data_IF_259108732287
#
_entry.id   IF_259108732287
#
_cell.length_a   1.000
_cell.length_b   1.000
_cell.length_c   1.000
_cell.angle_alpha   90.00
_cell.angle_beta   90.00
_cell.angle_gamma   90.00
#
_symmetry.space_group_name_H-M   'P 1'
#
loop_
_entity.id
_entity.type
_entity.pdbx_description
1 polymer ?
#
# COMPACT_ATOMS: atom_id res chain seq x y z
N UNK A 1 53.60 -21.26 -41.07
CA UNK A 1 52.07 -22.01 -40.63
C UNK A 1 52.62 -23.03 -39.82
N UNK A 2 51.89 -23.30 -38.88
CA UNK A 2 51.68 -24.62 -37.76
C UNK A 2 52.82 -24.58 -36.54
N UNK A 3 51.55 -24.74 -35.45
CA UNK A 3 51.22 -25.25 -34.36
C UNK A 3 52.28 -25.27 -32.97
N UNK A 4 51.72 -23.94 -32.07
CA UNK A 4 51.70 -24.48 -31.27
C UNK A 4 51.64 -25.30 -30.10
N UNK A 5 52.60 -25.28 -29.37
CA UNK A 5 52.74 -25.29 -27.68
C UNK A 5 52.45 -27.20 -26.74
N UNK A 6 54.18 -27.83 -26.10
CA UNK A 6 54.11 -28.44 -25.44
C UNK A 6 52.80 -28.57 -24.25
N UNK A 7 52.31 -29.68 -24.10
CA UNK A 7 52.20 -29.77 -22.51
C UNK A 7 52.25 -30.19 -21.41
N UNK A 8 51.97 -29.88 -20.54
CA UNK A 8 52.23 -29.84 -18.97
C UNK A 8 53.48 -29.64 -18.65
N UNK A 9 53.45 -28.86 -17.29
CA UNK A 9 53.98 -29.60 -16.27
C UNK A 9 52.75 -28.68 -15.12
N UNK A 10 52.27 -29.53 -14.62
CA UNK A 10 51.40 -29.60 -13.61
C UNK A 10 51.98 -29.40 -12.44
N UNK A 11 51.35 -27.84 -11.38
CA UNK A 11 51.83 -27.63 -10.49
C UNK A 11 50.82 -28.10 -9.34
N UNK A 12 51.28 -28.80 -8.61
CA UNK A 12 50.67 -29.19 -7.36
C UNK A 12 50.65 -28.32 -6.73
N UNK A 13 49.80 -28.64 -5.75
CA UNK A 13 48.69 -27.56 -4.66
C UNK A 13 49.30 -26.83 -3.85
N UNK A 14 47.77 -25.46 -3.87
CA UNK A 14 48.06 -24.16 -3.34
C UNK A 14 47.67 -24.83 -1.40
N UNK A 15 48.53 -25.05 -0.51
CA UNK A 15 48.67 -24.89 1.16
C UNK A 15 46.81 -24.82 1.19
N UNK A 16 46.28 -25.96 2.34
CA UNK A 16 45.20 -25.17 2.66
C UNK A 16 45.16 -24.14 3.87
N UNK A 17 46.24 -23.88 4.35
CA UNK A 17 46.34 -22.90 5.19
C UNK A 17 46.02 -21.27 4.63
N UNK A 18 45.28 -21.14 3.48
CA UNK A 18 45.14 -19.81 3.06
C UNK A 18 43.45 -19.43 2.80
N UNK A 19 42.44 -20.77 3.78
CA UNK A 19 41.47 -20.30 3.59
C UNK A 19 41.09 -18.89 4.62
N UNK A 20 41.28 -17.86 4.15
CA UNK A 20 40.86 -16.79 5.15
C UNK A 20 39.26 -17.09 6.01
N UNK A 21 39.58 -17.42 7.27
CA UNK A 21 39.21 -17.66 8.47
C UNK A 21 38.10 -16.44 8.41
N UNK A 22 37.28 -16.20 7.75
CA UNK A 22 36.36 -14.78 8.09
C UNK A 22 35.49 -15.09 9.65
N UNK A 23 36.16 -14.19 10.29
CA UNK A 23 35.45 -14.11 11.52
C UNK A 23 34.00 -14.23 11.88
N UNK A 24 33.32 -14.97 12.47
CA UNK A 24 32.18 -15.10 12.49
C UNK A 24 31.50 -13.96 13.35
N UNK A 25 32.09 -12.99 13.76
CA UNK A 25 31.70 -12.27 14.58
C UNK A 25 31.71 -10.71 13.59
N UNK A 26 32.27 -10.83 12.28
CA UNK A 26 31.91 -10.25 10.72
C UNK A 26 30.65 -9.81 11.38
N UNK A 27 29.96 -8.89 11.49
CA UNK A 27 28.77 -8.66 10.80
C UNK A 27 28.76 -8.92 9.05
N UNK A 28 27.52 -9.39 9.08
CA UNK A 28 27.05 -9.92 7.76
C UNK A 28 27.41 -8.66 6.90
N UNK A 29 27.50 -7.99 5.97
CA UNK A 29 27.58 -6.78 5.06
C UNK A 29 25.71 -6.68 4.84
N UNK A 30 25.21 -6.13 6.00
CA UNK A 30 24.18 -5.42 5.43
C UNK A 30 23.59 -4.96 3.65
N UNK A 31 23.11 -5.47 3.64
CA UNK A 31 22.64 -5.19 2.01
C UNK A 31 22.65 -3.72 2.29
N UNK A 32 23.02 -2.61 1.24
CA UNK A 32 23.02 -1.60 0.88
C UNK A 32 21.61 -0.95 1.24
N UNK A 33 21.16 -0.04 1.75
CA UNK A 33 19.59 0.28 2.41
C UNK A 33 19.11 0.63 1.36
N UNK A 34 17.27 0.51 1.17
CA UNK A 34 17.03 0.59 0.03
C UNK A 34 17.52 2.13 -0.60
N UNK A 35 17.67 2.17 -1.96
CA UNK A 35 17.88 3.28 -2.57
C UNK A 35 17.11 4.51 -1.85
N UNK A 36 17.68 5.67 -2.65
CA UNK A 36 16.90 6.94 -2.07
C UNK A 36 15.54 7.02 -2.63
N UNK A 37 13.99 7.14 -2.13
CA UNK A 37 12.53 7.33 -2.89
C UNK A 37 12.90 7.48 -3.75
N UNK A 38 12.93 8.74 -4.39
CA UNK A 38 12.98 9.66 -6.03
C UNK A 38 13.73 8.87 -6.93
N UNK A 39 15.01 8.40 -6.37
CA UNK A 39 15.64 7.11 -7.22
C UNK A 39 15.18 5.98 -7.37
N UNK A 40 14.70 5.40 -6.69
CA UNK A 40 14.42 4.16 -6.94
C UNK A 40 12.61 4.19 -7.39
N UNK A 41 12.10 5.28 -7.12
CA UNK A 41 10.78 6.13 -8.16
C UNK A 41 11.29 5.68 -9.75
N UNK A 42 12.10 6.68 -9.85
CA UNK A 42 12.54 6.59 -11.51
C UNK A 42 13.07 5.65 -12.41
N UNK A 43 13.66 4.72 -11.65
CA UNK A 43 14.60 3.51 -11.65
C UNK A 43 12.99 2.54 -12.17
N UNK A 44 11.95 2.80 -11.17
CA UNK A 44 10.59 1.84 -11.53
C UNK A 44 9.90 2.22 -12.47
N UNK A 45 9.48 3.62 -13.04
CA UNK A 45 9.16 3.98 -13.83
C UNK A 45 9.86 3.69 -15.06
N UNK A 46 10.84 4.06 -15.24
CA UNK A 46 11.78 3.24 -16.32
C UNK A 46 11.70 2.20 -16.62
N UNK A 47 11.58 1.14 -16.10
CA UNK A 47 11.66 -0.29 -16.07
C UNK A 47 9.96 -0.50 -16.34
N UNK A 48 8.82 -0.26 -15.77
CA UNK A 48 7.67 -0.30 -16.23
C UNK A 48 7.21 0.26 -17.38
N UNK A 49 7.89 1.09 -17.75
CA UNK A 49 7.70 1.68 -19.45
C UNK A 49 7.81 0.48 -20.38
N UNK A 50 9.50 0.07 -20.29
CA UNK A 50 9.83 -1.03 -20.61
C UNK A 50 8.89 -2.27 -20.76
N UNK A 51 8.35 -2.27 -19.61
CA UNK A 51 7.77 -3.76 -19.21
C UNK A 51 5.99 -3.44 -19.28
N UNK A 52 5.40 -2.34 -19.78
CA UNK A 52 4.52 -1.84 -20.44
C UNK A 52 3.56 -2.65 -21.28
N UNK A 53 4.39 -3.19 -22.64
CA UNK A 53 3.44 -3.51 -24.12
C UNK A 53 3.18 -5.10 -23.29
N UNK A 54 4.59 -5.66 -22.43
CA UNK A 54 4.07 -7.21 -22.18
C UNK A 54 2.98 -7.27 -20.97
N UNK A 55 3.12 -6.29 -20.34
CA UNK A 55 2.02 -6.63 -19.25
C UNK A 55 0.42 -6.19 -19.57
N UNK A 56 0.69 -5.22 -21.23
CA UNK A 56 -0.65 -5.17 -21.79
C UNK A 56 -1.55 -6.44 -22.61
N UNK A 57 -0.17 -6.88 -23.03
CA UNK A 57 -0.66 -8.40 -23.68
C UNK A 57 -0.71 -9.48 -23.01
N UNK A 58 -0.70 -9.12 -21.56
CA UNK A 58 -0.83 -10.59 -20.19
C UNK A 58 -1.95 -9.90 -20.32
N UNK A 59 -2.46 -8.92 -20.02
CA UNK A 59 -3.42 -8.64 -19.44
C UNK A 59 -4.48 -8.80 -20.84
N UNK A 60 -4.58 -8.02 -21.71
CA UNK A 60 -5.41 -8.48 -22.74
C UNK A 60 -6.24 -10.06 -22.86
N UNK A 61 -5.07 -10.76 -22.76
CA UNK A 61 -5.14 -12.05 -23.26
C UNK A 61 -5.54 -12.93 -21.71
N UNK A 62 -6.03 -12.29 -20.45
CA UNK A 62 -5.96 -13.05 -19.10
C UNK A 62 -5.09 -14.02 -18.77
N UNK A 63 -3.83 -13.24 -19.24
CA UNK A 63 -2.68 -14.67 -18.84
C UNK A 63 -1.80 -13.19 -17.96
N UNK A 64 -1.92 -13.06 -17.03
CA UNK A 64 -0.85 -11.85 -15.66
C UNK A 64 -0.05 -12.98 -15.19
N UNK A 65 -0.70 -14.00 -14.62
CA UNK A 65 1.03 -14.94 -14.49
C UNK A 65 2.04 -15.08 -15.01
N UNK A 66 1.69 -14.53 -16.00
CA UNK A 66 3.19 -14.36 -17.01
C UNK A 66 4.09 -13.51 -17.09
N UNK A 67 3.64 -12.25 -16.15
CA UNK A 67 4.20 -10.82 -15.82
C UNK A 67 4.29 -11.07 -14.20
N UNK A 68 3.36 -11.81 -13.72
CA UNK A 68 3.85 -11.34 -12.06
C UNK A 68 4.68 -11.61 -11.21
N UNK A 69 5.76 -12.18 -11.88
CA UNK A 69 7.05 -12.50 -11.06
C UNK A 69 7.98 -11.55 -11.52
N UNK A 70 8.00 -10.49 -12.50
CA UNK A 70 8.53 -9.63 -13.27
C UNK A 70 7.94 -8.38 -12.46
N UNK A 71 6.75 -8.15 -12.18
CA UNK A 71 5.97 -6.97 -11.42
C UNK A 71 6.35 -7.21 -10.08
N UNK A 72 6.46 -8.20 -9.53
CA UNK A 72 7.17 -8.70 -8.14
C UNK A 72 8.44 -7.93 -7.53
N UNK A 73 9.28 -8.10 -8.21
CA UNK A 73 10.88 -7.89 -8.78
C UNK A 73 11.03 -6.28 -8.77
N UNK A 74 10.10 -5.92 -9.88
CA UNK A 74 9.81 -4.59 -9.98
C UNK A 74 9.50 -3.47 -8.86
N UNK A 75 8.24 -4.27 -8.06
CA UNK A 75 8.28 -3.54 -6.70
C UNK A 75 8.83 -3.85 -5.65
N UNK A 76 9.50 -4.67 -5.30
CA UNK A 76 10.49 -5.16 -4.55
C UNK A 76 11.57 -4.68 -5.02
N UNK A 77 12.12 -3.89 -5.72
CA UNK A 77 13.46 -2.97 -6.41
C UNK A 77 13.08 -1.29 -6.21
N UNK A 78 12.04 -1.12 -5.53
CA UNK A 78 11.28 0.37 -5.04
C UNK A 78 11.24 0.00 -4.19
N UNK A 79 10.73 -1.08 -3.07
CA UNK A 79 11.26 -1.14 -1.42
C UNK A 79 10.53 -2.50 -1.20
N UNK A 80 11.47 -3.47 -0.84
CA UNK A 80 10.90 -4.80 -0.48
C UNK A 80 9.69 -5.19 0.53
N UNK A 81 9.35 -4.08 1.50
CA UNK A 81 7.96 -4.12 2.17
C UNK A 81 6.74 -3.43 1.43
N UNK A 82 6.56 -3.42 0.30
CA UNK A 82 5.25 -2.57 -0.86
C UNK A 82 4.77 -4.26 -1.04
N UNK A 83 3.57 -3.52 -0.76
CA UNK A 83 2.69 -4.58 -2.20
C UNK A 83 1.73 -3.82 -3.27
N UNK A 84 1.33 -4.68 -4.41
CA UNK A 84 0.68 -3.94 -5.03
C UNK A 84 -0.35 -5.06 -6.16
N UNK A 85 -1.37 -4.15 -6.64
CA UNK A 85 -2.48 -5.12 -7.21
C UNK A 85 -2.91 -4.40 -8.47
N UNK A 86 -3.13 -4.85 -9.37
CA UNK A 86 -3.47 -4.46 -11.09
C UNK A 86 -5.02 -4.83 -10.91
N UNK A 87 -5.85 -3.51 -11.01
CA UNK A 87 -7.73 -3.86 -10.26
C UNK A 87 -8.11 -2.64 -11.85
N UNK A 88 -9.51 -2.90 -12.43
CA UNK A 88 -10.40 -2.34 -13.07
C UNK A 88 -10.05 -0.72 -12.25
N UNK A 89 -9.48 0.24 -13.43
CA UNK A 89 -9.14 2.00 -13.12
C UNK A 89 -11.17 2.07 -13.07
N UNK A 90 -10.95 3.52 -12.57
CA UNK A 90 -12.55 3.96 -12.21
C UNK A 90 -12.22 5.03 -13.78
N UNK A 91 -11.45 5.51 -13.81
CA UNK A 91 -11.33 6.47 -14.85
C UNK A 91 -10.32 5.92 -16.32
N UNK A 92 -9.82 4.98 -15.99
CA UNK A 92 -9.20 4.42 -17.07
C UNK A 92 -8.98 2.57 -16.76
N UNK A 93 -8.82 1.69 -17.53
CA UNK A 93 -9.30 0.18 -18.18
C UNK A 93 -8.26 -0.13 -16.77
N UNK A 94 -7.36 0.21 -16.35
CA UNK A 94 -6.32 -0.34 -15.74
C UNK A 94 -6.50 0.40 -14.70
N UNK A 95 -6.13 -0.03 -13.24
CA UNK A 95 -5.45 0.93 -12.03
C UNK A 95 -4.16 0.47 -11.52
N UNK A 96 -2.96 0.54 -11.00
CA UNK A 96 -2.02 -0.07 -11.08
C UNK A 96 -1.67 0.92 -8.89
N UNK A 97 -1.94 -0.17 -8.41
CA UNK A 97 -2.37 0.64 -6.78
C UNK A 97 -1.01 -0.19 -6.31
N UNK A 98 -0.38 0.75 -5.56
CA UNK A 98 0.85 0.07 -4.58
C UNK A 98 0.46 0.85 -3.53
N UNK A 99 0.25 -0.29 -2.11
CA UNK A 99 0.08 -0.09 -0.56
C UNK A 99 1.54 -0.23 0.36
N UNK A 100 1.40 0.72 0.98
CA UNK A 100 2.58 0.61 1.97
C UNK A 100 2.12 0.04 3.34
N UNK A 101 0.75 -0.91 3.11
CA UNK A 101 0.37 -1.37 4.61
C UNK A 101 -0.01 -0.15 5.39
N UNK A 102 -0.29 0.73 5.30
CA UNK A 102 -0.05 1.38 6.49
C UNK A 102 1.37 2.22 7.51
N UNK A 103 2.38 1.15 6.97
CA UNK A 103 3.73 1.59 7.40
C UNK A 103 4.29 3.04 7.22
N UNK A 104 4.27 3.65 8.22
CA UNK A 104 5.11 5.47 7.63
C UNK A 104 6.36 5.74 6.95
N UNK A 105 7.23 3.89 7.80
CA UNK A 105 8.43 4.31 7.30
C UNK A 105 8.62 4.23 5.56
N UNK A 106 7.51 3.32 5.35
CA UNK A 106 7.58 2.88 3.60
C UNK A 106 7.05 4.13 2.74
N UNK A 107 5.82 4.87 3.38
CA UNK A 107 5.04 5.77 2.41
C UNK A 107 5.85 6.95 1.29
N UNK A 108 7.09 7.45 2.48
CA UNK A 108 7.97 8.29 1.72
C UNK A 108 8.43 7.51 -0.04
N UNK A 109 8.53 6.23 0.28
CA UNK A 109 8.21 5.26 -1.24
C UNK A 109 7.08 5.41 -2.22
N UNK A 110 6.09 5.35 -1.81
CA UNK A 110 4.79 5.67 -2.15
C UNK A 110 4.47 6.85 -2.62
N UNK A 111 4.99 7.69 -1.92
CA UNK A 111 4.79 9.84 -2.04
C UNK A 111 5.78 9.78 -3.40
N UNK A 112 7.06 9.44 -3.45
CA UNK A 112 7.81 9.70 -4.45
C UNK A 112 7.68 8.77 -5.79
N UNK A 113 6.94 7.76 -5.81
CA UNK A 113 6.76 6.74 -6.68
C UNK A 113 5.49 7.56 -7.25
N UNK A 114 4.64 8.11 -6.93
CA UNK A 114 3.11 8.76 -7.13
C UNK A 114 3.50 9.86 -7.83
N UNK A 115 4.46 10.83 -6.91
CA UNK A 115 5.21 12.27 -7.57
C UNK A 115 5.92 11.89 -8.99
N UNK A 116 6.72 11.06 -9.52
CA UNK A 116 6.95 9.91 -10.68
C UNK A 116 6.36 9.49 -11.80
N UNK A 117 5.12 9.49 -11.08
CA UNK A 117 4.36 9.04 -12.44
C UNK A 117 4.32 9.59 -13.73
N UNK A 118 3.68 9.08 -14.88
CA UNK A 118 3.98 9.31 -16.07
C UNK A 118 2.13 9.53 -15.65
N UNK A 119 1.71 10.48 -16.66
CA UNK A 119 0.59 10.94 -16.42
C UNK A 119 -0.36 9.69 -17.03
N UNK A 120 -1.71 9.67 -15.96
CA UNK A 120 -2.65 8.55 -16.57
C UNK A 120 -3.49 8.95 -17.52
N UNK A 121 -3.55 8.23 -18.56
CA UNK A 121 -3.89 7.94 -19.72
C UNK A 121 -5.45 7.12 -19.47
N UNK A 122 -6.21 6.69 -20.76
CA UNK A 122 -7.51 5.62 -20.79
C UNK A 122 -6.74 4.28 -20.65
N UNK A 123 -6.12 3.65 -20.59
CA UNK A 123 -5.41 2.36 -20.46
C UNK A 123 -4.92 1.96 -18.29
N UNK A 124 -4.51 3.25 -18.22
CA UNK A 124 -3.36 3.13 -16.78
C UNK A 124 -4.17 4.20 -16.21
N UNK A 125 -3.95 3.72 -14.62
CA UNK A 125 -4.24 5.33 -13.68
C UNK A 125 -3.38 4.64 -12.66
N UNK A 126 -2.44 5.11 -11.33
CA UNK A 126 -1.99 4.88 -10.55
C UNK A 126 -2.58 5.58 -9.36
N UNK A 127 -2.67 4.65 -8.16
CA UNK A 127 -2.47 4.92 -6.60
C UNK A 127 -1.80 4.36 -5.81
N UNK A 128 -0.93 5.43 -5.02
CA UNK A 128 0.13 5.27 -4.11
C UNK A 128 -0.11 4.66 -2.70
N UNK A 129 -1.77 4.51 -2.60
CA UNK A 129 -2.25 3.60 -1.90
C UNK A 129 -3.75 3.08 -2.18
N UNK A 130 -4.38 2.01 -1.35
CA UNK A 130 -5.38 1.60 -1.75
C UNK A 130 -6.38 2.32 -1.48
N UNK A 131 -7.53 2.98 -2.67
CA UNK A 131 -8.06 3.73 -2.59
C UNK A 131 -9.37 3.40 -1.41
N UNK A 132 -9.85 4.49 -1.59
CA UNK A 132 -11.66 4.25 -0.91
C UNK A 132 -12.38 3.67 -1.99
N UNK A 133 -13.21 2.47 -1.19
CA UNK A 133 -14.32 1.98 -2.21
C UNK A 133 -15.34 3.57 -2.99
N UNK A 134 -15.76 3.18 -4.22
CA UNK A 134 -16.38 4.60 -4.31
C UNK A 134 -17.91 5.04 -3.55
N UNK A 135 -18.36 3.97 -3.48
CA UNK A 135 -19.68 3.98 -2.49
C UNK A 135 -19.82 2.79 -1.58
N UNK A 136 -19.25 3.13 -0.59
CA UNK A 136 -19.37 1.82 0.35
C UNK A 136 -20.38 1.28 1.15
N UNK A 137 -21.55 1.99 0.71
CA UNK A 137 -23.16 1.58 0.61
C UNK A 137 -23.44 0.42 0.09
N UNK A 138 -22.72 0.39 -1.14
CA UNK A 138 -23.00 -0.59 -2.00
C UNK A 138 -21.88 -1.93 -2.09
N UNK A 139 -21.35 -2.07 -1.19
CA UNK A 139 -20.23 -3.12 -1.01
C UNK A 139 -20.59 -4.29 0.07
N UNK A 140 -20.86 -5.32 -0.71
CA UNK A 140 -20.31 -6.67 0.51
C UNK A 140 -19.55 -7.12 0.51
N UNK A 141 -18.75 -7.19 1.88
CA UNK A 141 -17.66 -8.07 2.25
C UNK A 141 -17.76 -9.32 2.15
N UNK A 142 -16.86 -10.33 2.39
CA UNK A 142 -17.56 -11.33 3.26
C UNK A 142 -16.33 -11.63 4.65
N UNK A 143 -16.62 -11.62 5.83
CA UNK A 143 -16.20 -12.72 7.23
C UNK A 143 -16.33 -13.77 7.28
N UNK A 144 -15.23 -14.06 7.17
CA UNK A 144 -15.32 -16.28 6.58
C UNK A 144 -16.41 -16.64 5.64
N UNK A 145 -17.73 -17.13 6.40
CA UNK A 145 -19.05 -17.90 6.07
C UNK A 145 -19.99 -16.56 5.57
N UNK A 146 -19.93 -15.67 6.43
CA UNK A 146 -20.91 -14.47 6.74
C UNK A 146 -20.53 -13.47 5.55
N UNK A 147 -21.75 -13.18 4.94
CA UNK A 147 -21.70 -12.04 4.01
C UNK A 147 -21.94 -10.72 4.85
N UNK A 148 -21.68 -9.31 4.46
CA UNK A 148 -22.39 -8.54 5.45
C UNK A 148 -21.86 -7.07 4.48
N UNK A 149 -23.39 -6.70 4.40
CA UNK A 149 -23.48 -5.60 3.75
C UNK A 149 -22.83 -4.04 4.40
N UNK A 150 -22.02 -3.31 3.83
CA UNK A 150 -21.36 -2.33 4.77
C UNK A 150 -22.06 -1.23 5.13
N UNK A 151 -23.65 -1.24 4.32
CA UNK A 151 -24.92 -0.46 4.25
C UNK A 151 -25.32 -0.57 5.76
N UNK A 152 -24.87 -1.81 6.84
CA UNK A 152 -25.38 -1.97 7.79
C UNK A 152 -24.76 -1.79 8.92
N UNK A 153 -23.66 -1.27 8.66
CA UNK A 153 -22.44 -0.86 9.39
C UNK A 153 -22.81 0.46 10.27
N UNK A 154 -22.92 0.89 11.48
CA UNK A 154 -22.98 1.95 12.09
C UNK A 154 -21.76 2.69 13.04
N UNK A 155 -20.83 3.83 12.62
CA UNK A 155 -19.88 3.96 13.68
C UNK A 155 -20.12 5.45 14.46
N UNK A 156 -19.81 5.60 15.38
CA UNK A 156 -19.10 6.34 16.47
C UNK A 156 -17.87 7.03 16.28
N UNK A 157 -18.19 8.67 16.11
CA UNK A 157 -16.75 8.90 16.16
C UNK A 157 -16.53 9.88 16.90
N UNK A 158 -15.52 10.17 17.38
CA UNK A 158 -14.60 10.88 18.78
C UNK A 158 -13.33 11.61 17.66
N UNK A 159 -13.82 12.92 17.45
CA UNK A 159 -12.61 13.84 16.81
C UNK A 159 -11.84 14.64 17.74
N UNK A 160 -10.68 14.21 17.87
CA UNK A 160 -9.25 14.83 18.67
C UNK A 160 -9.06 15.65 17.76
N UNK A 161 -7.88 16.48 18.17
CA UNK A 161 -6.66 17.63 17.28
C UNK A 161 -6.22 16.79 15.95
N UNK A 162 -5.45 15.54 16.42
CA UNK A 162 -4.56 15.22 15.48
C UNK A 162 -5.48 13.70 14.99
N UNK A 163 -6.37 13.41 15.47
CA UNK A 163 -6.56 11.55 15.33
C UNK A 163 -8.38 11.35 15.33
N UNK A 164 -8.98 10.66 15.20
CA UNK A 164 -10.29 9.97 14.96
C UNK A 164 -10.34 8.59 15.82
N UNK A 165 -10.98 8.56 17.00
CA UNK A 165 -11.19 7.43 18.01
C UNK A 165 -13.02 7.02 17.24
N UNK A 166 -13.17 5.65 16.91
CA UNK A 166 -14.49 5.27 16.06
C UNK A 166 -14.41 4.02 17.11
N UNK A 167 -15.56 4.03 17.19
CA UNK A 167 -16.65 2.79 18.07
C UNK A 167 -17.19 2.25 16.71
N UNK A 168 -17.12 0.74 16.04
CA UNK A 168 -17.42 0.22 15.15
C UNK A 168 -19.06 -0.71 15.66
N UNK A 169 -19.97 -0.46 15.22
CA UNK A 169 -20.96 -1.39 15.48
C UNK A 169 -21.71 -1.83 14.23
N UNK A 170 -22.34 -3.06 14.01
CA UNK A 170 -23.18 -4.35 13.33
C UNK A 170 -23.78 -5.22 13.82
N UNK A 171 -25.28 -5.54 13.50
CA UNK A 171 -25.68 -6.50 14.20
C UNK A 171 -25.44 -7.82 14.91
N UNK A 172 -24.59 -8.30 13.72
CA UNK A 172 -23.77 -9.40 13.45
C UNK A 172 -22.46 -9.30 14.62
N UNK A 173 -22.05 -8.25 15.00
CA UNK A 173 -20.57 -8.47 15.21
C UNK A 173 -20.57 -9.60 17.03
N UNK A 174 -22.05 -9.76 17.75
CA UNK A 174 -21.90 -9.98 19.07
C UNK A 174 -21.73 -11.54 18.71
N UNK A 175 -22.13 -12.10 17.79
CA UNK A 175 -22.12 -13.37 16.95
C UNK A 175 -20.97 -14.47 16.41
N UNK A 176 -20.00 -13.04 16.26
CA UNK A 176 -18.99 -13.45 15.59
C UNK A 176 -17.70 -13.97 16.87
N UNK A 177 -16.65 -14.56 15.98
CA UNK A 177 -15.85 -14.81 16.90
C UNK A 177 -14.34 -13.68 17.04
N UNK A 178 -13.57 -13.96 17.63
CA UNK A 178 -12.45 -12.09 17.78
C UNK A 178 -12.29 -12.10 16.92
N UNK A 179 -11.00 -13.59 15.72
CA UNK A 179 -10.43 -12.90 14.30
C UNK A 179 -11.78 -12.09 13.62
N UNK A 180 -12.45 -12.79 13.19
CA UNK A 180 -14.07 -12.51 12.41
C UNK A 180 -14.38 -10.91 12.72
N UNK A 181 -14.37 -10.46 14.40
CA UNK A 181 -14.77 -9.54 14.88
C UNK A 181 -13.98 -8.69 14.35
N UNK A 182 -12.75 -9.26 14.65
CA UNK A 182 -11.92 -7.83 14.72
C UNK A 182 -11.57 -7.49 12.91
N UNK A 183 -12.08 -8.55 11.88
CA UNK A 183 -12.06 -7.91 10.41
C UNK A 183 -12.92 -7.11 10.26
N UNK A 184 -14.34 -7.47 11.02
CA UNK A 184 -15.58 -6.42 10.85
C UNK A 184 -15.08 -5.20 11.65
N UNK A 185 -14.39 -4.84 12.40
CA UNK A 185 -14.06 -3.40 13.23
C UNK A 185 -13.07 -2.79 12.13
N UNK A 186 -11.77 -3.02 11.23
CA UNK A 186 -11.27 -2.45 10.80
C UNK A 186 -11.42 -2.41 8.91
N UNK A 187 -12.07 -3.42 8.53
CA UNK A 187 -12.46 -3.60 7.00
C UNK A 187 -13.46 -2.67 6.52
N UNK A 188 -14.57 -2.73 7.20
CA UNK A 188 -15.45 -1.18 6.62
C UNK A 188 -14.42 0.16 6.61
N UNK A 189 -13.95 0.18 7.80
CA UNK A 189 -13.50 1.74 7.92
C UNK A 189 -12.40 1.99 6.88
N UNK A 190 -11.77 0.85 6.33
CA UNK A 190 -10.39 0.86 5.40
C UNK A 190 -11.30 1.23 4.04
N UNK A 191 -12.06 0.20 3.74
CA UNK A 191 -12.83 0.59 2.35
C UNK A 191 -13.72 2.03 2.36
N UNK A 192 -13.96 2.21 3.00
CA UNK A 192 -14.53 3.85 3.49
C UNK A 192 -13.75 5.09 3.38
N UNK A 193 -12.20 4.25 3.84
CA UNK A 193 -11.49 6.07 3.85
C UNK A 193 -10.23 5.12 2.56
N UNK A 194 -10.01 4.62 2.64
CA UNK A 194 -8.74 4.23 2.02
C UNK A 194 -7.68 4.00 2.64
N UNK A 195 -6.49 3.71 2.32
CA UNK A 195 -5.04 3.21 3.04
C UNK A 195 -5.02 4.70 3.78
N UNK A 196 -4.59 5.44 3.14
CA UNK A 196 -4.10 6.97 3.24
C UNK A 196 -4.99 7.76 4.47
N UNK A 197 -6.19 7.97 4.22
CA UNK A 197 -6.60 8.63 5.00
C UNK A 197 -7.25 7.70 6.40
N UNK A 198 -7.16 6.50 6.30
CA UNK A 198 -7.00 5.60 7.79
C UNK A 198 -5.93 5.87 8.18
N UNK A 199 -4.90 5.66 7.93
CA UNK A 199 -3.60 5.42 8.36
C UNK A 199 -3.78 7.02 9.03
N UNK A 200 -3.97 8.19 8.78
CA UNK A 200 -3.54 9.53 8.37
C UNK A 200 -4.54 9.76 10.24
N UNK A 201 -5.35 9.35 9.78
CA UNK A 201 -6.69 9.38 11.11
C UNK A 201 -7.00 8.82 12.18
N UNK A 202 -7.30 7.32 11.67
CA UNK A 202 -7.82 6.29 12.85
C UNK A 202 -6.69 6.12 13.60
N UNK A 203 -6.85 6.42 15.30
CA UNK A 203 -6.02 6.19 16.23
C UNK A 203 -6.71 5.13 16.72
N UNK A 204 -7.69 5.00 17.73
CA UNK A 204 -8.52 3.93 17.98
C UNK A 204 -9.42 3.38 17.84
N UNK A 205 -9.85 1.96 17.56
CA UNK A 205 -11.00 1.41 16.84
C UNK A 205 -11.27 0.61 18.05
N UNK A 206 -13.01 0.51 18.24
CA UNK A 206 -13.43 -0.37 18.86
C UNK A 206 -14.70 -0.96 18.56
N UNK A 207 -15.08 -2.16 19.13
CA UNK A 207 -16.50 -2.78 19.08
C UNK A 207 -17.54 -1.76 20.10
N UNK A 208 -18.51 -1.34 18.91
CA UNK A 208 -19.63 -1.29 20.00
C UNK A 208 -20.75 -2.71 19.97
N UNK A 209 -21.14 -3.20 20.65
CA UNK A 209 -22.03 -4.58 20.75
C UNK A 209 -23.18 -3.89 20.63
N UNK A 210 -24.01 -2.86 21.25
CA UNK A 210 -24.85 -1.82 20.85
C UNK A 210 -24.91 -0.73 19.73
N UNK A 211 -25.74 -0.63 19.21
CA UNK A 211 -25.81 0.73 18.17
C UNK A 211 -25.57 1.96 19.00
N UNK A 212 -24.46 2.69 18.76
CA UNK A 212 -24.31 3.91 19.77
C UNK A 212 -25.30 5.16 19.50
N UNK A 213 -26.13 5.82 20.31
CA UNK A 213 -27.11 7.10 20.11
C UNK A 213 -26.59 7.95 19.17
N UNK A 214 -25.23 8.34 18.68
CA UNK A 214 -24.59 9.20 17.89
C UNK A 214 -24.31 8.27 16.57
N UNK A 215 -25.13 7.08 16.47
CA UNK A 215 -24.39 6.41 15.26
C UNK A 215 -24.29 7.11 13.56
N UNK A 216 -23.35 7.18 13.22
CA UNK A 216 -23.70 7.39 11.55
C UNK A 216 -23.19 6.24 10.40
N UNK A 217 -23.63 6.64 9.32
CA UNK A 217 -23.37 5.68 8.24
C UNK A 217 -21.62 5.85 8.00
N UNK A 218 -21.54 4.85 6.78
CA UNK A 218 -19.80 5.24 6.63
C UNK A 218 -19.50 5.93 5.77
N UNK A 219 -20.69 6.65 5.00
CA UNK A 219 -20.79 8.00 4.00
C UNK A 219 -20.68 8.97 4.77
N UNK A 220 -21.61 9.18 5.66
CA UNK A 220 -21.68 10.28 7.10
C UNK A 220 -19.55 10.16 7.53
N UNK A 221 -19.61 9.13 8.06
CA UNK A 221 -18.31 9.02 8.39
C UNK A 221 -16.96 9.14 7.39
N UNK A 222 -17.02 8.89 6.20
CA UNK A 222 -16.10 9.09 5.37
C UNK A 222 -16.22 11.05 4.96
N UNK A 223 -17.29 11.50 5.12
CA UNK A 223 -17.43 13.28 5.14
C UNK A 223 -17.05 13.82 5.87
N UNK A 224 -17.19 13.37 7.27
CA UNK A 224 -16.51 13.71 8.31
C UNK A 224 -14.97 13.99 8.38
N UNK A 225 -14.66 12.97 8.40
CA UNK A 225 -12.82 12.60 8.08
C UNK A 225 -12.24 13.35 6.81
N UNK A 226 -12.91 13.49 5.68
CA UNK A 226 -12.14 14.07 4.56
C UNK A 226 -12.23 15.85 5.11
N UNK A 227 -13.53 16.01 5.87
CA UNK A 227 -13.60 17.76 6.04
C UNK A 227 -12.47 18.16 7.28
N UNK A 228 -11.88 16.93 7.99
CA UNK A 228 -10.80 17.55 9.01
C UNK A 228 -9.90 17.60 8.18
N UNK A 229 -9.39 17.77 7.03
CA UNK A 229 -8.48 17.60 6.07
C UNK A 229 -8.32 19.13 5.80
N UNK A 230 -9.49 19.68 5.27
CA UNK A 230 -10.27 20.84 4.35
C UNK A 230 -9.60 22.12 5.73
N UNK A 231 -9.88 22.18 6.75
CA UNK A 231 -9.77 22.90 7.93
C UNK A 231 -8.48 23.41 8.52
N UNK A 232 -7.16 22.52 8.16
CA UNK A 232 -6.08 22.45 8.46
C UNK A 232 -4.84 23.91 7.76
N UNK A 233 -5.63 24.66 6.33
CA UNK A 233 -4.74 25.51 6.02
C UNK A 233 -4.76 26.88 6.68
N UNK A 234 -3.29 27.72 6.53
CA UNK A 234 -3.32 28.32 7.40
C UNK A 234 -3.82 29.90 7.29
N UNK A 235 -5.41 30.45 7.55
CA UNK A 235 -5.60 31.94 7.39
C UNK A 235 -5.88 32.26 8.36
N UNK A 236 -5.07 32.38 9.81
CA UNK A 236 -5.33 33.41 10.75
C UNK A 236 -4.67 34.92 10.58
N UNK A 237 -5.35 35.30 9.42
CA UNK A 237 -4.98 37.06 9.70
C UNK A 237 -6.12 37.77 9.85
N UNK A 238 -6.56 37.96 11.24
CA UNK A 238 -6.95 39.06 11.60
C UNK A 238 -6.23 40.08 10.96
N UNK A 239 -7.52 40.85 9.56
CA UNK A 239 -6.81 42.28 9.69
C UNK A 239 -7.45 43.23 10.37
N UNK A 240 -6.97 43.73 11.54
CA UNK A 240 -7.71 44.85 12.29
C UNK A 240 -8.51 46.20 11.88
N UNK A 241 -9.95 46.00 12.24
CA UNK A 241 -10.28 47.36 11.94
C UNK A 241 -9.28 48.67 12.93
N UNK A 242 -8.96 49.37 11.67
CA UNK A 242 -8.73 50.70 11.86
C UNK A 242 -9.24 51.83 11.21
N UNK A 243 -9.63 52.80 12.49
CA UNK A 243 -10.14 54.40 11.94
C UNK A 243 -10.81 54.21 10.68
#
# INVERSE_FOLDING_TARGET
MMRWFRRRQRSTPTDPADTEVVDPRTPWPQPDGPEAPDVAAREFWRHWAELLPEISAALGEGKVQRVEHRLCELVAALHPDLQFSIERGVHAVYALVLSSREDPAVRPYTDAWIAAAPQPDAMWEYHDSVPAVPDPSEVTINVGEVRVALADVRVAAHVDADAVDVSVHHPLLGELDGSRRETMTFLPLEATLGERLAARWLRRVEVAVSEPANAMTLLEFRTLVTGLGDTGGPHGDGVGVAD
#
